data_IF_609262364119
#
_entry.id   IF_609262364119
#
_cell.length_a   1.000
_cell.length_b   1.000
_cell.length_c   1.000
_cell.angle_alpha   90.00
_cell.angle_beta   90.00
_cell.angle_gamma   90.00
#
_symmetry.space_group_name_H-M   'P 1'
#
loop_
_entity.id
_entity.type
_entity.pdbx_description
1 polymer ?
#
# COMPACT_ATOMS: atom_id res chain seq x y z
N UNK A 1 -34.19 -20.81 -36.77
CA UNK A 1 -33.37 -22.00 -37.47
C UNK A 1 -31.77 -22.26 -37.06
N UNK A 2 -31.09 -20.74 -37.08
CA UNK A 2 -29.99 -21.01 -37.43
C UNK A 2 -28.89 -21.88 -36.29
N UNK A 3 -29.50 -22.41 -35.39
CA UNK A 3 -28.25 -23.38 -34.36
C UNK A 3 -28.38 -24.59 -35.09
N UNK A 4 -29.73 -25.20 -35.56
CA UNK A 4 -29.88 -26.60 -35.45
C UNK A 4 -29.11 -26.91 -37.16
N UNK A 5 -29.50 -25.76 -38.01
CA UNK A 5 -28.36 -25.18 -39.30
C UNK A 5 -27.14 -25.54 -39.07
N UNK A 6 -26.46 -24.51 -38.34
CA UNK A 6 -25.26 -24.51 -37.59
C UNK A 6 -24.56 -26.05 -37.56
N UNK A 7 -25.34 -26.64 -36.44
CA UNK A 7 -25.36 -27.96 -36.03
C UNK A 7 -25.13 -29.14 -37.11
N UNK A 8 -26.22 -29.38 -37.94
CA UNK A 8 -26.20 -29.89 -39.55
C UNK A 8 -24.75 -29.65 -40.27
N UNK A 9 -24.35 -28.32 -40.58
CA UNK A 9 -23.46 -28.16 -41.69
C UNK A 9 -22.39 -28.52 -40.56
N UNK A 10 -22.02 -28.82 -39.33
CA UNK A 10 -20.75 -29.13 -39.01
C UNK A 10 -20.99 -30.57 -38.22
N UNK A 11 -21.59 -31.57 -39.06
CA UNK A 11 -22.03 -32.59 -38.63
C UNK A 11 -22.31 -33.14 -36.83
N UNK A 12 -22.75 -32.18 -36.15
CA UNK A 12 -23.09 -32.62 -35.10
C UNK A 12 -24.24 -32.86 -34.80
N UNK A 13 -24.71 -34.29 -33.90
CA UNK A 13 -25.80 -34.51 -33.39
C UNK A 13 -26.39 -34.29 -32.41
N UNK A 14 -27.86 -33.78 -32.76
CA UNK A 14 -28.42 -33.06 -31.61
C UNK A 14 -28.98 -34.38 -30.91
N UNK A 15 -29.01 -34.48 -29.56
CA UNK A 15 -29.80 -35.06 -28.91
C UNK A 15 -31.02 -34.28 -28.40
N UNK A 16 -31.92 -34.46 -29.00
CA UNK A 16 -33.58 -34.00 -28.32
C UNK A 16 -34.11 -34.88 -27.34
N UNK A 17 -34.62 -33.62 -26.14
CA UNK A 17 -35.23 -34.51 -25.27
C UNK A 17 -36.21 -33.89 -25.16
N UNK A 18 -37.52 -34.81 -24.22
CA UNK A 18 -38.90 -34.23 -24.28
C UNK A 18 -39.34 -33.40 -22.86
N UNK A 19 -39.87 -32.40 -22.89
CA UNK A 19 -40.31 -31.39 -22.06
C UNK A 19 -40.34 -31.73 -21.21
N UNK A 20 -39.57 -30.93 -20.22
CA UNK A 20 -39.04 -31.17 -18.67
C UNK A 20 -38.65 -33.07 -18.28
N UNK A 21 -37.83 -33.54 -19.14
CA UNK A 21 -37.15 -34.17 -19.20
C UNK A 21 -35.88 -33.89 -18.38
N UNK A 22 -35.31 -32.55 -18.27
CA UNK A 22 -34.09 -32.58 -17.70
C UNK A 22 -33.60 -33.12 -16.69
N UNK A 23 -34.29 -33.43 -15.58
CA UNK A 23 -34.02 -33.87 -14.61
C UNK A 23 -33.83 -35.54 -14.07
N UNK A 24 -34.29 -36.12 -15.44
CA UNK A 24 -33.94 -37.94 -15.70
C UNK A 24 -32.91 -37.95 -16.77
N UNK A 25 -32.84 -37.21 -17.82
CA UNK A 25 -32.33 -37.59 -19.15
C UNK A 25 -30.33 -36.63 -19.26
N UNK A 26 -30.42 -35.71 -18.69
CA UNK A 26 -29.32 -35.29 -18.64
C UNK A 26 -28.41 -35.40 -17.43
N UNK A 27 -27.20 -35.79 -17.99
CA UNK A 27 -26.08 -36.06 -17.07
C UNK A 27 -25.61 -35.26 -16.20
N UNK A 28 -25.75 -33.76 -16.77
CA UNK A 28 -25.66 -32.65 -16.46
C UNK A 28 -26.01 -32.53 -14.63
N UNK A 29 -27.70 -32.07 -15.16
CA UNK A 29 -28.90 -32.24 -14.03
C UNK A 29 -28.68 -33.15 -13.01
N UNK A 30 -28.94 -34.26 -13.39
CA UNK A 30 -28.96 -35.37 -12.75
C UNK A 30 -28.04 -35.52 -11.22
N UNK A 31 -26.24 -35.76 -12.37
CA UNK A 31 -25.03 -36.35 -11.17
C UNK A 31 -24.06 -35.12 -11.21
N UNK A 32 -23.81 -34.12 -11.84
CA UNK A 32 -22.47 -33.31 -12.07
C UNK A 32 -23.39 -32.03 -10.83
N UNK A 33 -24.25 -31.33 -11.40
CA UNK A 33 -24.52 -30.52 -10.60
C UNK A 33 -24.65 -30.02 -8.97
N UNK A 34 -25.38 -31.11 -8.55
CA UNK A 34 -25.47 -31.42 -7.16
C UNK A 34 -23.78 -31.27 -6.73
N UNK A 35 -23.29 -32.88 -6.76
CA UNK A 35 -21.51 -32.78 -6.36
C UNK A 35 -20.84 -31.07 -6.61
N UNK A 36 -20.95 -30.48 -7.99
CA UNK A 36 -20.29 -29.32 -8.20
C UNK A 36 -21.43 -27.83 -7.06
N UNK A 37 -22.56 -27.85 -6.49
CA UNK A 37 -23.09 -27.44 -5.76
C UNK A 37 -22.58 -27.79 -3.98
N UNK A 38 -22.16 -28.89 -3.87
CA UNK A 38 -22.11 -29.34 -2.56
C UNK A 38 -20.74 -28.73 -2.39
N UNK A 39 -19.79 -28.74 -3.76
CA UNK A 39 -18.04 -28.66 -3.46
C UNK A 39 -18.17 -26.84 -3.65
N UNK A 40 -18.50 -26.23 -4.46
CA UNK A 40 -19.02 -24.82 -4.53
C UNK A 40 -19.05 -24.67 -2.57
N UNK A 41 -20.47 -25.14 -2.28
CA UNK A 41 -20.54 -24.64 -0.66
C UNK A 41 -19.36 -24.72 0.18
N UNK A 42 -18.41 -25.76 -0.30
CA UNK A 42 -17.23 -26.19 1.09
C UNK A 42 -16.66 -25.79 0.88
N UNK A 43 -15.98 -24.95 -0.32
CA UNK A 43 -15.07 -23.66 -0.68
C UNK A 43 -15.58 -22.76 -0.57
N UNK A 44 -16.81 -22.01 -0.26
CA UNK A 44 -17.56 -20.83 0.24
C UNK A 44 -17.29 -21.22 1.64
N UNK A 45 -17.21 -22.23 2.38
CA UNK A 45 -17.10 -22.61 4.03
C UNK A 45 -15.98 -22.29 4.48
N UNK A 46 -14.58 -23.09 3.63
CA UNK A 46 -13.52 -22.93 3.56
C UNK A 46 -12.73 -21.98 3.53
N UNK A 47 -13.36 -20.53 2.54
CA UNK A 47 -13.21 -19.08 2.45
C UNK A 47 -13.96 -18.14 3.53
N UNK A 48 -14.58 -19.00 3.89
CA UNK A 48 -15.25 -18.00 5.50
C UNK A 48 -14.68 -18.24 6.35
N UNK A 49 -14.37 -19.61 6.84
CA UNK A 49 -13.27 -20.06 8.21
C UNK A 49 -12.28 -19.82 7.30
N UNK A 50 -11.10 -19.66 6.53
CA UNK A 50 -10.00 -18.73 6.10
C UNK A 50 -10.00 -17.36 6.91
N UNK A 51 -10.87 -16.69 6.00
CA UNK A 51 -10.90 -15.03 6.41
C UNK A 51 -11.29 -15.00 7.58
N UNK A 52 -12.05 -15.59 8.96
CA UNK A 52 -12.57 -15.65 10.34
C UNK A 52 -13.81 -14.55 9.60
N UNK A 53 -14.19 -14.74 8.82
CA UNK A 53 -15.58 -13.58 8.23
C UNK A 53 -15.23 -12.47 8.57
N UNK A 54 -14.08 -11.82 8.09
CA UNK A 54 -13.78 -10.52 8.19
C UNK A 54 -13.98 -10.07 7.13
N UNK A 55 -13.78 -10.59 5.98
CA UNK A 55 -14.22 -10.91 4.31
C UNK A 55 -15.30 -10.89 3.75
N UNK A 56 -16.04 -9.84 3.30
CA UNK A 56 -16.86 -10.17 2.37
C UNK A 56 -16.60 -10.95 1.43
N UNK A 57 -17.83 -11.96 0.90
CA UNK A 57 -16.97 -12.44 -0.99
C UNK A 57 -17.78 -11.30 -1.87
N UNK A 58 -17.20 -11.27 -2.72
CA UNK A 58 -17.08 -9.97 -3.94
C UNK A 58 -16.92 -10.83 -5.33
N UNK A 59 -17.40 -10.52 -6.15
CA UNK A 59 -17.22 -10.97 -7.39
C UNK A 59 -16.23 -11.57 -7.94
N UNK A 60 -15.07 -10.60 -8.05
CA UNK A 60 -13.67 -11.27 -8.10
C UNK A 60 -13.11 -12.42 -7.68
N UNK A 61 -14.08 -13.14 -6.70
CA UNK A 61 -13.36 -14.50 -5.88
C UNK A 61 -14.50 -15.48 -6.19
N UNK A 62 -15.49 -15.22 -7.00
CA UNK A 62 -16.20 -16.42 -7.79
C UNK A 62 -15.46 -17.26 -8.88
N UNK A 63 -14.56 -17.01 -9.72
CA UNK A 63 -13.97 -17.88 -10.20
C UNK A 63 -13.30 -18.64 -9.82
N UNK A 64 -11.89 -17.85 -8.43
CA UNK A 64 -10.59 -18.94 -7.93
C UNK A 64 -12.00 -20.25 -6.95
N UNK A 65 -13.38 -19.64 -6.34
CA UNK A 65 -13.60 -20.46 -5.75
C UNK A 65 -14.20 -21.85 -6.82
N UNK A 66 -15.05 -21.38 -7.32
CA UNK A 66 -15.60 -21.92 -8.81
C UNK A 66 -14.74 -22.66 -9.22
N UNK A 67 -13.56 -22.62 -9.55
CA UNK A 67 -12.67 -23.44 -10.48
C UNK A 67 -12.42 -24.78 -9.40
N UNK A 68 -11.90 -24.19 -8.11
CA UNK A 68 -11.20 -25.35 -7.47
C UNK A 68 -12.78 -26.25 -7.28
N UNK A 69 -13.90 -25.67 -7.18
CA UNK A 69 -15.34 -26.69 -7.24
C UNK A 69 -15.49 -27.77 -8.58
N UNK A 70 -15.18 -27.07 -9.59
CA UNK A 70 -15.12 -27.32 -11.06
C UNK A 70 -14.08 -28.32 -10.71
N UNK A 71 -13.15 -28.35 -10.64
CA UNK A 71 -12.17 -29.66 -10.68
C UNK A 71 -11.97 -30.83 -9.50
N UNK A 72 -12.85 -30.34 -8.77
CA UNK A 72 -13.16 -31.06 -7.53
C UNK A 72 -14.29 -32.11 -8.22
N UNK A 73 -15.74 -31.64 -8.29
CA UNK A 73 -16.81 -32.40 -9.19
C UNK A 73 -17.13 -33.03 -10.61
N UNK A 74 -16.05 -32.32 -11.83
CA UNK A 74 -16.21 -32.63 -13.19
C UNK A 74 -14.87 -33.62 -13.28
N UNK A 75 -14.57 -34.59 -12.77
CA UNK A 75 -13.34 -35.71 -12.69
C UNK A 75 -13.70 -36.57 -13.80
N UNK A 76 -12.85 -37.19 -14.75
CA UNK A 76 -13.36 -38.25 -15.92
C UNK A 76 -14.48 -39.18 -15.43
N UNK A 77 -13.88 -39.47 -14.26
CA UNK A 77 -14.58 -40.75 -13.52
C UNK A 77 -15.85 -40.05 -13.38
N UNK A 78 -16.47 -39.52 -12.62
CA UNK A 78 -17.43 -38.91 -12.39
C UNK A 78 -18.40 -38.44 -13.97
N UNK A 79 -17.80 -38.14 -14.47
CA UNK A 79 -18.27 -38.00 -15.94
C UNK A 79 -18.71 -39.14 -16.31
N UNK A 80 -17.80 -40.11 -16.36
CA UNK A 80 -18.22 -41.48 -16.80
C UNK A 80 -19.38 -42.02 -16.46
N UNK A 81 -19.58 -41.81 -14.77
CA UNK A 81 -20.59 -42.61 -14.31
C UNK A 81 -21.64 -41.67 -14.39
N UNK A 82 -21.48 -40.80 -14.91
CA UNK A 82 -22.73 -39.54 -15.36
C UNK A 82 -23.76 -40.02 -16.08
N UNK A 83 -23.22 -40.45 -17.30
CA UNK A 83 -23.23 -41.35 -18.70
C UNK A 83 -23.81 -42.58 -18.26
N UNK A 84 -23.01 -43.09 -17.67
CA UNK A 84 -24.04 -44.29 -17.22
C UNK A 84 -25.32 -44.99 -16.57
N UNK A 85 -25.45 -43.36 -15.13
CA UNK A 85 -26.37 -43.19 -14.64
C UNK A 85 -27.19 -43.54 -15.28
N UNK A 86 -27.22 -42.49 -16.78
CA UNK A 86 -28.50 -42.02 -17.26
C UNK A 86 -28.91 -43.35 -18.67
N UNK A 87 -28.09 -43.89 -18.94
CA UNK A 87 -27.83 -44.97 -19.71
C UNK A 87 -27.26 -44.61 -21.01
N UNK A 88 -26.54 -43.86 -20.92
CA UNK A 88 -26.19 -42.94 -22.54
C UNK A 88 -25.15 -43.91 -23.28
N UNK A 89 -24.15 -43.90 -22.08
CA UNK A 89 -23.04 -44.67 -21.90
C UNK A 89 -23.06 -45.38 -20.99
N UNK A 90 -22.43 -46.58 -21.00
CA UNK A 90 -22.83 -47.20 -22.12
C UNK A 90 -24.59 -47.82 -22.46
N UNK A 91 -25.00 -47.70 -23.49
CA UNK A 91 -26.48 -47.40 -23.96
C UNK A 91 -27.99 -48.76 -23.24
N UNK A 92 -27.87 -48.13 -22.29
CA UNK A 92 -28.81 -48.88 -21.47
C UNK A 92 -30.27 -48.03 -20.80
N UNK A 93 -31.44 -48.42 -21.75
CA UNK A 93 -32.90 -47.58 -20.64
C UNK A 93 -32.97 -48.20 -19.94
N UNK A 94 -32.72 -49.05 -19.58
CA UNK A 94 -33.17 -49.90 -17.82
C UNK A 94 -32.91 -48.87 -16.53
N UNK A 95 -32.09 -48.63 -16.83
CA UNK A 95 -31.55 -47.63 -15.53
C UNK A 95 -32.28 -46.74 -15.40
N UNK A 96 -33.21 -45.95 -16.25
CA UNK A 96 -33.69 -45.24 -16.62
C UNK A 96 -35.31 -45.94 -15.77
N UNK A 97 -35.72 -46.72 -16.56
CA UNK A 97 -37.46 -47.48 -16.94
C UNK A 97 -36.96 -47.77 -15.23
N UNK A 98 -36.18 -48.31 -14.64
CA UNK A 98 -36.14 -48.74 -12.62
C UNK A 98 -36.40 -47.63 -11.83
N UNK A 99 -36.06 -46.31 -12.24
CA UNK A 99 -36.22 -45.33 -11.29
C UNK A 99 -37.81 -45.22 -11.46
N UNK A 100 -38.63 -44.95 -12.43
CA UNK A 100 -39.66 -45.30 -12.43
C UNK A 100 -40.61 -46.46 -12.21
N UNK A 101 -40.01 -47.17 -11.96
CA UNK A 101 -40.59 -48.59 -11.06
C UNK A 101 -39.95 -48.46 -9.80
N UNK A 102 -41.02 -47.91 -8.89
CA UNK A 102 -41.19 -47.46 -7.42
C UNK A 102 -40.44 -48.67 -6.38
N UNK A 103 -39.02 -48.28 -5.99
CA UNK A 103 -38.61 -48.73 -4.85
C UNK A 103 -38.88 -47.91 -4.04
N UNK A 104 -39.23 -47.63 -3.04
CA UNK A 104 -38.72 -46.86 -1.58
C UNK A 104 -37.48 -47.28 -1.23
N UNK A 105 -36.52 -46.54 -1.41
CA UNK A 105 -34.96 -46.33 -0.59
C UNK A 105 -34.34 -44.84 0.56
N UNK A 106 -35.15 -45.38 1.37
CA UNK A 106 -34.38 -43.83 2.36
C UNK A 106 -32.37 -44.09 2.14
N UNK A 107 -32.05 -42.70 2.24
CA UNK A 107 -30.34 -42.64 2.04
C UNK A 107 -30.38 -42.28 3.34
N UNK A 108 -29.99 -42.47 4.37
CA UNK A 108 -29.11 -42.10 5.66
C UNK A 108 -28.00 -41.80 5.33
N UNK A 109 -27.48 -40.52 5.93
CA UNK A 109 -26.36 -40.33 7.00
C UNK A 109 -24.90 -41.17 6.08
N UNK A 110 -24.21 -39.73 6.00
CA UNK A 110 -22.74 -40.01 6.77
C UNK A 110 -22.23 -38.51 7.37
N UNK A 111 -22.21 -38.18 8.20
CA UNK A 111 -22.06 -37.26 9.08
C UNK A 111 -20.39 -37.74 9.10
N UNK A 112 -19.27 -37.36 8.68
CA UNK A 112 -17.59 -37.28 8.76
C UNK A 112 -17.37 -36.28 9.89
N UNK A 113 -16.96 -36.35 11.32
CA UNK A 113 -16.48 -35.38 12.08
C UNK A 113 -15.09 -35.64 12.40
N UNK A 114 -14.29 -35.13 11.27
CA UNK A 114 -12.93 -34.55 11.60
C UNK A 114 -12.69 -33.63 13.09
N UNK A 115 -11.92 -34.19 14.00
CA UNK A 115 -12.19 -33.33 15.15
C UNK A 115 -10.35 -33.98 15.27
N UNK A 116 -9.49 -33.22 14.74
CA UNK A 116 -8.33 -33.50 15.03
C UNK A 116 -7.85 -33.29 16.27
N UNK A 117 -7.56 -34.20 17.03
CA UNK A 117 -6.96 -33.94 19.05
C UNK A 117 -5.69 -34.48 19.26
N UNK A 118 -4.62 -34.56 18.52
CA UNK A 118 -3.93 -35.27 18.34
C UNK A 118 -2.45 -34.74 19.36
N UNK A 119 -2.38 -33.71 19.51
CA UNK A 119 -1.91 -32.83 20.59
C UNK A 119 -2.40 -33.17 22.30
N UNK A 120 -3.61 -33.02 22.55
CA UNK A 120 -3.93 -32.90 23.71
C UNK A 120 -3.87 -34.80 24.08
N UNK A 121 -4.38 -35.33 23.38
CA UNK A 121 -4.37 -37.16 23.95
C UNK A 121 -3.48 -37.84 24.50
N UNK A 122 -2.02 -36.85 23.16
CA UNK A 122 -0.82 -37.54 23.81
C UNK A 122 -0.54 -36.99 24.80
N UNK A 123 -0.43 -35.94 25.20
CA UNK A 123 -0.11 -34.96 27.13
C UNK A 123 -0.87 -35.65 27.99
N UNK A 124 -2.02 -36.31 27.57
CA UNK A 124 -2.70 -36.75 28.36
C UNK A 124 -3.15 -38.11 28.82
N UNK A 125 -2.44 -38.87 27.35
CA UNK A 125 -1.56 -40.37 27.81
C UNK A 125 -0.25 -40.01 29.10
N UNK A 126 0.81 -39.22 28.37
CA UNK A 126 1.78 -38.98 29.22
C UNK A 126 1.52 -39.00 30.57
N UNK A 127 0.15 -38.23 31.04
CA UNK A 127 0.39 -37.53 32.21
C UNK A 127 -0.57 -38.93 33.23
N UNK A 128 -1.46 -39.49 32.03
CA UNK A 128 -1.69 -41.17 32.97
C UNK A 128 -0.81 -42.29 33.21
N UNK A 129 0.50 -41.91 32.11
CA UNK A 129 1.52 -42.98 32.88
C UNK A 129 2.31 -42.78 33.83
N UNK A 130 2.18 -41.14 33.62
CA UNK A 130 3.54 -40.82 34.92
C UNK A 130 2.87 -40.54 36.22
N UNK A 131 2.17 -40.35 36.43
CA UNK A 131 0.95 -39.67 37.58
C UNK A 131 0.20 -41.02 38.28
N UNK A 132 0.99 -41.95 39.24
CA UNK A 132 -0.16 -43.15 39.86
C UNK A 132 -1.26 -42.95 40.14
N UNK A 133 -1.34 -41.63 41.40
CA UNK A 133 -2.72 -41.10 42.24
C UNK A 133 -3.21 -39.50 41.08
N UNK A 134 -4.07 -40.49 39.91
CA UNK A 134 -4.82 -39.19 39.49
C UNK A 134 -5.97 -38.50 40.45
N UNK A 135 -6.08 -39.16 41.38
CA UNK A 135 -7.37 -38.61 42.53
C UNK A 135 -6.99 -37.34 42.92
N UNK A 136 -5.55 -37.25 43.35
CA UNK A 136 -4.84 -35.80 43.62
C UNK A 136 -5.35 -34.89 42.82
N UNK A 137 -6.11 -33.65 43.71
CA UNK A 137 -6.57 -32.41 43.47
C UNK A 137 -5.36 -31.65 42.94
N UNK A 138 -3.99 -31.58 43.31
CA UNK A 138 -3.35 -30.76 42.45
C UNK A 138 -2.84 -31.33 40.80
N UNK A 139 -3.53 -32.90 40.81
CA UNK A 139 -2.68 -33.62 39.67
C UNK A 139 -4.14 -33.37 38.27
N UNK A 140 -5.47 -32.81 39.36
CA UNK A 140 -6.61 -32.61 38.57
C UNK A 140 -6.56 -31.42 38.47
N UNK A 141 -5.73 -30.51 38.68
CA UNK A 141 -5.91 -28.70 38.41
C UNK A 141 -4.75 -28.48 37.70
N UNK A 142 -3.73 -29.66 37.26
CA UNK A 142 -2.77 -29.21 36.36
C UNK A 142 -3.32 -30.46 35.04
N UNK A 143 -4.21 -30.93 35.21
CA UNK A 143 -4.95 -31.24 34.01
C UNK A 143 -5.61 -30.23 33.59
N UNK A 144 -6.64 -29.79 34.47
CA UNK A 144 -7.22 -28.53 33.95
C UNK A 144 -6.79 -27.62 33.40
N UNK A 145 -5.71 -27.31 33.95
CA UNK A 145 -4.91 -26.44 33.26
C UNK A 145 -4.28 -26.18 31.75
N UNK A 146 -3.88 -27.62 31.75
CA UNK A 146 -2.99 -28.20 30.65
C UNK A 146 -4.42 -28.22 29.07
N UNK A 147 -5.48 -28.69 29.71
CA UNK A 147 -6.51 -28.60 28.70
C UNK A 147 -6.84 -26.82 28.14
N UNK A 148 -7.01 -26.66 29.14
CA UNK A 148 -7.50 -25.26 29.04
C UNK A 148 -5.96 -25.01 28.39
N UNK A 149 -4.74 -24.52 28.27
CA UNK A 149 -3.60 -24.19 27.50
C UNK A 149 -3.73 -24.74 26.67
N UNK A 150 -3.95 -25.97 25.98
CA UNK A 150 -3.70 -26.80 24.84
C UNK A 150 -4.55 -26.08 24.32
N UNK A 151 -6.20 -25.95 24.34
CA UNK A 151 -7.46 -25.54 24.03
C UNK A 151 -7.10 -24.12 23.21
N UNK A 152 -6.75 -22.88 24.22
CA UNK A 152 -6.61 -21.66 24.06
C UNK A 152 -4.97 -21.42 22.82
N UNK A 153 -4.15 -22.70 22.99
CA UNK A 153 -3.05 -22.51 21.94
C UNK A 153 -3.54 -23.20 20.90
N UNK A 154 -4.71 -24.01 20.54
CA UNK A 154 -5.03 -24.54 19.13
C UNK A 154 -5.93 -23.22 18.54
N UNK A 155 -6.64 -22.50 19.19
CA UNK A 155 -7.18 -21.53 19.48
C UNK A 155 -6.79 -20.42 18.43
N UNK A 156 -5.16 -19.71 19.23
CA UNK A 156 -4.80 -18.75 18.72
C UNK A 156 -4.26 -19.28 17.62
N UNK A 157 -3.58 -20.65 17.94
CA UNK A 157 -3.06 -21.37 16.67
C UNK A 157 -4.10 -21.36 14.77
N UNK A 158 -4.74 -21.62 15.20
CA UNK A 158 -6.23 -20.93 14.27
C UNK A 158 -6.29 -19.46 13.82
N UNK A 159 -6.57 -18.57 14.95
CA UNK A 159 -6.33 -17.32 14.61
C UNK A 159 -5.56 -16.63 13.93
N UNK A 160 -4.36 -16.58 14.16
CA UNK A 160 -3.03 -16.32 13.29
C UNK A 160 -3.03 -16.77 12.19
N UNK A 161 -3.44 -18.59 11.90
CA UNK A 161 -3.58 -18.99 10.53
C UNK A 161 -4.58 -18.34 9.64
N UNK A 162 -5.92 -17.89 10.67
CA UNK A 162 -6.78 -16.96 9.70
C UNK A 162 -6.72 -15.86 9.44
N UNK A 163 -6.23 -14.94 9.59
CA UNK A 163 -5.63 -13.44 9.99
C UNK A 163 -4.31 -13.39 8.90
N UNK A 164 -3.34 -14.45 9.21
CA UNK A 164 -2.56 -14.85 7.52
C UNK A 164 -3.05 -14.65 6.41
N UNK A 165 -4.13 -15.51 6.55
CA UNK A 165 -4.58 -16.04 5.08
C UNK A 165 -6.14 -15.07 4.81
N UNK A 166 -6.82 -14.01 5.56
CA UNK A 166 -7.69 -13.02 5.41
C UNK A 166 -6.31 -11.82 4.86
N UNK A 167 -4.94 -11.92 5.25
CA UNK A 167 -4.22 -10.63 5.03
C UNK A 167 -3.71 -11.35 3.46
N UNK A 168 -3.47 -12.32 3.07
CA UNK A 168 -3.23 -12.79 1.75
C UNK A 168 -4.45 -12.50 1.13
N UNK A 169 -5.38 -12.57 1.05
CA UNK A 169 -6.70 -12.18 0.36
C UNK A 169 -7.20 -11.01 0.28
N UNK A 170 -6.57 -10.07 1.24
CA UNK A 170 -6.66 -8.61 0.89
C UNK A 170 -5.88 -8.33 0.35
N UNK A 171 -4.44 -8.66 0.24
CA UNK A 171 -3.52 -8.42 -0.72
C UNK A 171 -3.44 -8.87 -1.85
N UNK A 172 -4.39 -9.52 -2.18
CA UNK A 172 -4.58 -10.47 -3.78
C UNK A 172 -5.89 -9.02 -4.45
N UNK A 173 -6.78 -8.47 -3.17
CA UNK A 173 -7.92 -7.83 -3.75
C UNK A 173 -7.54 -6.34 -4.54
N UNK A 174 -6.30 -5.87 -3.14
CA UNK A 174 -5.26 -4.67 -3.65
C UNK A 174 -4.40 -4.67 -4.89
N UNK A 175 -4.13 -5.64 -5.75
CA UNK A 175 -3.97 -5.65 -6.89
C UNK A 175 -5.37 -5.07 -7.50
N UNK A 176 -5.08 -4.29 -8.35
CA UNK A 176 -5.75 -3.36 -9.06
C UNK A 176 -5.52 -4.17 -10.49
N UNK A 177 -6.87 -5.06 -10.99
CA UNK A 177 -6.78 -5.59 -11.79
C UNK A 177 -6.58 -4.32 -13.00
N UNK A 178 -6.00 -4.18 -14.04
CA UNK A 178 -5.50 -3.30 -15.05
C UNK A 178 -6.43 -4.15 -16.41
N UNK A 179 -6.83 -3.14 -16.88
CA UNK A 179 -7.30 -3.43 -18.11
C UNK A 179 -6.33 -3.19 -19.23
N UNK A 180 -5.83 -4.49 -20.02
CA UNK A 180 -4.68 -4.21 -20.78
C UNK A 180 -5.69 -3.10 -21.75
N UNK A 181 -4.97 -2.12 -22.16
CA UNK A 181 -5.51 -1.43 -23.09
C UNK A 181 -5.23 -1.73 -24.68
N UNK A 182 -6.10 -2.01 -25.08
CA UNK A 182 -6.31 -3.19 -26.31
C UNK A 182 -6.86 -1.70 -27.41
N UNK A 183 -5.84 -1.67 -28.54
CA UNK A 183 -6.15 -0.22 -29.33
C UNK A 183 -7.14 -0.90 -30.46
N UNK A 184 -8.32 -0.03 -30.55
CA UNK A 184 -9.70 -0.57 -31.26
C UNK A 184 -9.18 -0.13 -32.45
N UNK A 185 -9.46 -1.70 -33.57
CA UNK A 185 -9.21 -1.28 -34.92
C UNK A 185 -10.15 0.71 -35.41
N UNK A 186 -9.56 0.73 -36.62
CA UNK A 186 -9.99 2.14 -37.07
C UNK A 186 -11.15 1.84 -37.51
N UNK A 187 -11.04 0.90 -38.56
CA UNK A 187 -12.78 0.63 -39.23
C UNK A 187 -13.58 -0.37 -38.09
N UNK A 188 -14.73 -0.39 -37.43
CA UNK A 188 -15.72 -1.24 -36.63
C UNK A 188 -17.03 -0.76 -36.56
N UNK A 189 -17.78 -1.16 -36.98
CA UNK A 189 -19.47 -0.94 -36.82
C UNK A 189 -20.28 -1.75 -36.26
N UNK A 190 -19.79 -2.74 -35.09
CA UNK A 190 -20.87 -3.47 -34.88
C UNK A 190 -20.07 -3.76 -32.66
N UNK A 191 -20.79 -4.73 -32.32
CA UNK A 191 -20.38 -4.71 -30.76
C UNK A 191 -19.65 -5.77 -30.75
N UNK A 192 -19.30 -6.13 -29.39
CA UNK A 192 -18.56 -6.93 -28.58
C UNK A 192 -17.25 -7.38 -30.02
N UNK A 193 -15.73 -6.90 -29.70
CA UNK A 193 -14.46 -7.07 -30.23
C UNK A 193 -13.76 -8.17 -29.75
N UNK A 194 -13.92 -9.06 -31.05
CA UNK A 194 -12.82 -10.45 -30.51
C UNK A 194 -11.49 -10.21 -30.73
N UNK A 195 -10.90 -10.15 -29.83
CA UNK A 195 -9.43 -10.42 -29.86
C UNK A 195 -8.38 -11.50 -30.01
N UNK A 196 -7.88 -12.00 -31.56
CA UNK A 196 -7.02 -12.81 -31.48
C UNK A 196 -5.60 -13.00 -30.58
N UNK A 197 -5.40 -14.35 -29.63
CA UNK A 197 -4.23 -14.03 -28.96
C UNK A 197 -3.15 -13.91 -29.35
N UNK A 198 -2.28 -13.12 -31.02
CA UNK A 198 -1.58 -12.45 -31.22
C UNK A 198 -1.81 -11.20 -30.69
N UNK A 199 -2.69 -10.48 -31.02
CA UNK A 199 -2.83 -9.08 -30.35
C UNK A 199 -3.23 -8.94 -28.88
N UNK A 200 -3.44 -10.32 -28.21
CA UNK A 200 -3.23 -9.70 -26.54
C UNK A 200 -2.27 -9.87 -26.43
N UNK A 201 -0.87 -10.57 -27.09
CA UNK A 201 0.41 -10.85 -26.65
C UNK A 201 1.18 -9.23 -26.95
N UNK A 202 0.90 -8.94 -27.97
CA UNK A 202 1.43 -7.74 -28.35
C UNK A 202 1.07 -6.71 -27.52
N UNK A 203 -0.29 -6.41 -26.90
CA UNK A 203 -0.57 -5.42 -26.17
C UNK A 203 0.16 -5.36 -24.65
N UNK A 204 0.32 -6.73 -24.30
CA UNK A 204 0.58 -7.11 -23.25
C UNK A 204 2.34 -7.08 -23.04
N UNK A 205 3.27 -6.71 -24.18
CA UNK A 205 4.54 -6.23 -24.94
C UNK A 205 4.79 -5.29 -24.36
N UNK A 206 3.61 -4.29 -25.49
CA UNK A 206 3.89 -2.50 -25.31
C UNK A 206 3.22 -1.77 -23.86
N UNK A 207 2.88 -2.85 -23.01
CA UNK A 207 2.65 -2.21 -21.82
C UNK A 207 3.77 -2.75 -20.65
N UNK A 208 4.46 -3.39 -21.42
CA UNK A 208 5.41 -3.96 -20.70
C UNK A 208 6.84 -3.31 -21.07
N UNK A 209 7.10 -2.92 -21.94
CA UNK A 209 7.77 -1.47 -22.57
C UNK A 209 7.38 -0.42 -21.85
N UNK A 210 6.09 0.19 -21.93
CA UNK A 210 5.95 1.17 -21.09
C UNK A 210 6.22 1.06 -19.66
N UNK A 211 6.11 0.19 -19.06
CA UNK A 211 5.94 -0.18 -17.58
C UNK A 211 7.96 0.10 -17.33
N UNK A 212 8.93 -0.03 -18.11
CA UNK A 212 10.13 -0.11 -17.94
C UNK A 212 10.06 1.20 -18.38
N UNK A 213 9.83 2.11 -18.91
CA UNK A 213 10.00 3.07 -19.89
C UNK A 213 10.15 4.07 -18.35
N UNK A 214 8.65 3.72 -17.75
CA UNK A 214 8.45 4.63 -16.60
C UNK A 214 8.99 4.43 -15.53
N UNK A 215 9.87 3.12 -15.22
CA UNK A 215 10.49 2.61 -14.09
C UNK A 215 12.16 3.52 -14.63
N UNK A 216 12.64 3.70 -15.82
CA UNK A 216 13.86 4.52 -16.30
C UNK A 216 13.52 5.83 -15.84
N UNK A 217 12.55 6.26 -15.84
CA UNK A 217 12.26 7.62 -16.09
C UNK A 217 12.16 7.83 -14.61
N UNK A 218 11.58 7.24 -13.78
CA UNK A 218 11.41 7.62 -12.42
C UNK A 218 13.12 6.99 -11.74
N UNK A 219 14.07 6.33 -12.10
CA UNK A 219 15.36 6.26 -12.09
C UNK A 219 16.60 7.20 -12.08
N UNK A 220 15.96 8.21 -13.37
CA UNK A 220 16.47 9.36 -13.81
C UNK A 220 16.20 10.63 -13.12
N UNK A 221 14.50 10.83 -12.80
CA UNK A 221 14.17 11.77 -11.76
C UNK A 221 14.90 11.25 -10.46
N UNK A 222 14.81 10.70 -9.90
CA UNK A 222 15.93 10.10 -8.48
C UNK A 222 16.95 10.62 -8.68
N UNK A 223 17.66 10.24 -9.75
CA UNK A 223 19.37 10.70 -10.03
C UNK A 223 19.36 11.87 -9.90
N UNK A 224 18.45 12.62 -10.53
CA UNK A 224 18.90 13.78 -10.77
C UNK A 224 17.91 14.79 -9.60
N UNK A 225 17.59 14.25 -8.37
CA UNK A 225 17.09 14.60 -7.14
C UNK A 225 18.83 14.91 -6.52
N UNK A 226 19.14 13.54 -6.63
CA UNK A 226 20.13 13.46 -5.92
C UNK A 226 21.48 14.12 -6.12
N UNK A 227 21.72 14.30 -7.31
CA UNK A 227 22.74 15.49 -7.96
C UNK A 227 22.82 17.29 -7.72
N UNK A 228 21.25 17.43 -7.90
CA UNK A 228 20.78 18.75 -7.08
C UNK A 228 20.92 18.91 -5.89
N UNK A 229 20.96 17.64 -4.80
CA UNK A 229 20.98 17.91 -3.67
C UNK A 229 23.12 17.82 -2.99
N UNK A 230 23.57 16.93 -3.78
CA UNK A 230 24.96 17.38 -3.46
C UNK A 230 24.94 18.40 -4.41
N UNK A 231 24.84 18.93 -5.62
CA UNK A 231 25.27 20.15 -5.70
C UNK A 231 25.07 21.60 -4.79
N UNK A 232 23.82 21.19 -4.09
CA UNK A 232 23.56 21.96 -2.96
C UNK A 232 24.46 22.01 -1.62
N UNK A 233 24.62 20.70 -1.45
CA UNK A 233 25.73 21.12 -0.32
C UNK A 233 27.13 21.32 -0.81
N UNK A 234 27.47 21.12 -2.41
CA UNK A 234 29.07 21.80 -2.53
C UNK A 234 28.71 23.18 -2.50
N UNK A 235 27.31 23.97 -3.16
CA UNK A 235 27.49 25.15 -2.80
C UNK A 235 27.24 25.72 -1.44
N UNK A 236 27.28 24.98 -0.18
CA UNK A 236 26.68 25.44 0.95
C UNK A 236 28.64 25.34 1.41
N UNK A 237 29.11 24.56 1.71
CA UNK A 237 30.17 24.21 1.62
C UNK A 237 31.84 25.53 1.23
N UNK A 238 31.21 25.54 -0.09
CA UNK A 238 31.75 27.06 -0.79
C UNK A 238 31.80 28.36 -0.24
N UNK A 239 30.26 28.71 0.17
CA UNK A 239 30.01 29.57 0.59
C UNK A 239 30.60 29.81 2.07
N UNK A 240 30.11 28.61 3.18
CA UNK A 240 30.98 28.62 4.38
C UNK A 240 32.62 28.83 4.42
N UNK A 241 33.53 28.27 3.29
CA UNK A 241 34.86 28.56 3.07
C UNK A 241 35.05 30.10 2.29
N UNK A 242 34.48 30.54 1.72
CA UNK A 242 34.16 32.34 1.60
C UNK A 242 34.17 33.20 2.72
N UNK A 243 33.14 32.48 3.79
CA UNK A 243 32.53 33.14 5.01
C UNK A 243 34.23 33.27 5.74
N UNK A 244 34.56 31.98 5.94
CA UNK A 244 35.98 32.07 6.85
C UNK A 244 36.60 32.72 6.36
N UNK A 245 37.25 32.67 5.13
CA UNK A 245 38.34 33.43 4.36
C UNK A 245 37.89 35.07 4.74
N UNK A 246 36.85 35.27 4.38
CA UNK A 246 36.52 36.86 4.74
C UNK A 246 36.91 37.46 5.83
N UNK A 247 36.91 36.54 7.00
CA UNK A 247 36.51 36.53 8.62
C UNK A 247 38.33 36.49 9.03
N UNK A 248 38.95 35.55 8.50
CA UNK A 248 40.18 35.87 8.69
C UNK A 248 41.00 36.93 8.14
N UNK A 249 40.47 37.35 6.64
CA UNK A 249 40.81 38.65 6.10
C UNK A 249 40.50 39.89 7.06
N UNK A 250 39.67 40.17 7.59
CA UNK A 250 39.07 41.12 8.78
C UNK A 250 40.43 41.05 9.78
N UNK A 251 40.35 39.89 10.39
CA UNK A 251 40.91 39.96 11.63
C UNK A 251 42.45 40.84 11.41
N UNK A 252 43.20 39.86 9.96
CA UNK A 252 44.73 40.47 9.69
C UNK A 252 44.36 42.06 9.96
N UNK A 253 43.09 42.11 8.88
CA UNK A 253 43.15 44.26 8.56
C UNK A 253 42.71 44.26 9.99
N UNK A 254 42.09 44.14 11.03
CA UNK A 254 42.43 44.63 12.67
C UNK A 254 43.32 44.41 12.97
N UNK A 255 44.66 43.26 13.38
CA UNK A 255 46.23 43.27 13.33
C UNK A 255 46.20 44.44 13.16
N UNK A 256 46.33 44.52 11.77
CA UNK A 256 47.48 45.65 10.63
C UNK A 256 46.74 47.35 11.46
N UNK A 257 45.63 47.48 11.71
CA UNK A 257 45.16 48.92 12.32
C UNK A 257 45.55 49.14 14.08
N UNK A 258 45.86 47.97 14.22
CA UNK A 258 45.80 47.69 15.73
C UNK A 258 47.50 48.19 15.90
N UNK A 259 48.41 47.47 15.47
CA UNK A 259 49.73 47.59 15.01
C UNK A 259 50.17 49.14 14.56
N UNK A 260 49.06 49.56 13.48
CA UNK A 260 49.55 51.00 13.06
C UNK A 260 49.42 51.46 14.27
N UNK A 261 48.48 51.84 15.03
CA UNK A 261 47.80 52.66 15.85
C UNK A 261 49.19 52.40 17.20
N UNK A 262 49.09 51.36 17.82
CA UNK A 262 50.37 50.85 18.47
C UNK A 262 51.57 51.55 18.68
N UNK A 263 52.38 51.73 17.13
CA UNK A 263 53.54 52.21 16.53
C UNK A 263 53.15 54.09 16.16
N UNK A 264 51.86 54.34 16.02
CA UNK A 264 51.47 55.92 16.26
C UNK A 264 51.90 56.26 17.94
N UNK A 265 51.19 55.69 18.52
CA UNK A 265 51.17 55.64 20.12
C UNK A 265 52.55 55.18 20.68
N UNK A 266 53.87 54.59 20.44
CA UNK A 266 55.02 54.64 20.69
C UNK A 266 55.67 55.48 19.80
N UNK A 267 55.65 55.91 18.97
CA UNK A 267 56.27 57.33 18.20
C UNK A 267 56.06 58.67 19.01
N UNK A 268 54.79 58.33 19.38
CA UNK A 268 53.85 59.82 20.31
C UNK A 268 54.70 59.87 21.65
N UNK A 269 54.88 57.94 22.45
CA UNK A 269 55.43 58.64 23.52
C UNK A 269 56.92 58.84 23.62
N UNK A 270 57.84 57.86 22.30
CA UNK A 270 59.04 58.70 22.11
C UNK A 270 59.06 60.27 21.90
N UNK A 271 58.45 61.07 21.10
CA UNK A 271 58.37 62.31 21.08
C UNK A 271 58.16 63.16 22.68
N UNK A 272 56.79 62.19 23.02
CA UNK A 272 56.97 62.82 24.71
C UNK A 272 57.86 62.55 25.41
N UNK A 273 58.33 61.87 25.54
CA UNK A 273 59.89 61.48 26.36
C UNK A 273 61.29 62.41 26.70
N UNK A 274 61.15 62.58 25.05
CA UNK A 274 62.34 63.53 24.43
C UNK A 274 61.98 64.92 25.09
N UNK A 275 61.18 65.42 24.90
CA UNK A 275 60.35 66.41 25.14
C UNK A 275 60.34 66.72 26.79
N UNK A 276 60.06 65.19 27.67
CA UNK A 276 60.37 65.35 28.90
C UNK A 276 61.64 65.23 29.51
N UNK A 277 62.72 64.76 28.97
CA UNK A 277 64.05 64.83 29.03
C UNK A 277 64.41 66.62 28.63
N UNK A 278 63.48 67.83 28.37
CA UNK A 278 63.85 68.94 27.75
C UNK A 278 63.21 69.78 28.90
N UNK A 279 62.19 69.67 29.62
CA UNK A 279 62.04 70.47 30.70
C UNK A 279 62.37 69.98 32.15
N UNK A 280 62.71 71.54 32.77
CA UNK A 280 62.84 71.59 34.20
C UNK A 280 61.65 71.79 34.95
N UNK A 281 61.29 71.09 36.35
CA UNK A 281 60.28 71.54 37.01
C UNK A 281 60.16 72.82 37.28
N UNK A 282 58.85 73.10 37.11
CA UNK A 282 58.39 74.24 38.09
C UNK A 282 56.89 74.22 38.01
N UNK A 283 56.65 74.51 39.69
CA UNK A 283 55.46 75.31 39.89
C UNK A 283 54.05 75.25 39.60
N UNK A 284 53.03 75.09 40.07
CA UNK A 284 51.45 75.00 40.13
C UNK A 284 51.43 76.81 39.96
N UNK A 285 49.93 76.70 39.33
CA UNK A 285 48.82 77.98 39.86
C UNK A 285 47.10 77.72 39.26
N UNK A 286 46.77 77.79 40.55
CA UNK A 286 45.31 77.15 40.29
C UNK A 286 44.13 78.08 39.08
N UNK A 287 43.28 77.19 38.83
CA UNK A 287 42.27 77.94 37.57
C UNK A 287 40.90 78.11 38.26
N UNK A 288 40.23 79.35 38.14
CA UNK A 288 38.74 79.52 38.24
C UNK A 288 37.94 79.11 37.54
N UNK A 289 36.31 78.78 38.00
CA UNK A 289 35.50 78.57 36.47
C UNK A 289 34.80 79.84 36.53
N UNK A 290 33.71 80.05 35.75
CA UNK A 290 33.27 79.15 34.56
C UNK A 290 32.45 80.42 33.72
N UNK A 291 31.85 79.98 32.41
CA UNK A 291 30.89 80.71 31.73
C UNK A 291 29.92 79.69 30.63
N UNK A 292 29.17 79.13 31.13
CA UNK A 292 27.68 78.78 30.10
C UNK A 292 27.65 79.69 28.84
N UNK A 293 27.40 79.47 27.39
CA UNK A 293 26.43 78.84 27.05
C UNK A 293 26.14 78.56 25.49
N UNK A 294 26.11 78.01 24.43
CA UNK A 294 25.25 78.75 23.32
C UNK A 294 24.43 77.59 22.60
N UNK A 295 23.46 77.24 22.01
CA UNK A 295 22.26 76.90 22.14
C UNK A 295 22.34 76.74 20.28
N UNK A 296 21.44 75.43 19.98
CA UNK A 296 21.55 75.00 18.79
C UNK A 296 20.47 75.48 18.39
N UNK A 297 20.14 76.28 16.74
CA UNK A 297 19.26 77.44 16.09
C UNK A 297 18.61 76.29 15.09
N UNK A 298 17.04 76.08 15.38
CA UNK A 298 16.31 75.19 14.16
C UNK A 298 15.67 76.70 13.30
N UNK A 299 15.55 76.11 12.07
CA UNK A 299 14.62 76.51 11.13
C UNK A 299 13.73 75.81 9.92
N UNK A 300 12.48 75.79 9.93
CA UNK A 300 11.68 75.46 9.12
C UNK A 300 11.31 76.61 8.05
N UNK A 301 10.72 76.59 7.20
CA UNK A 301 9.23 75.58 6.68
C UNK A 301 9.05 75.87 5.12
N UNK A 302 8.51 75.18 4.37
CA UNK A 302 8.28 75.01 2.99
C UNK A 302 7.60 73.57 2.66
N UNK A 303 5.74 74.12 2.39
CA UNK A 303 5.28 72.90 2.37
C UNK A 303 5.21 72.10 1.11
N UNK A 304 4.58 70.79 0.91
CA UNK A 304 4.04 69.67 -0.36
C UNK A 304 3.96 68.65 -0.13
N UNK A 305 2.57 68.24 0.25
CA UNK A 305 2.12 66.86 0.23
C UNK A 305 1.95 66.43 -1.05
N UNK A 306 1.99 64.61 -1.55
CA UNK A 306 1.13 64.22 -0.79
C UNK A 306 2.27 62.49 -1.02
N UNK A 307 2.23 62.08 0.26
CA UNK A 307 1.93 60.81 -0.05
C UNK A 307 2.21 59.82 -0.68
N UNK A 308 3.17 58.57 -0.62
CA UNK A 308 3.27 57.39 -1.21
C UNK A 308 3.93 56.70 -0.37
N UNK A 309 3.86 55.42 0.26
CA UNK A 309 4.06 54.68 1.46
C UNK A 309 4.73 53.26 0.60
N UNK A 310 5.85 52.85 1.21
CA UNK A 310 6.45 51.82 1.00
C UNK A 310 6.36 50.79 -0.16
N UNK A 311 6.94 49.86 -1.20
CA UNK A 311 6.99 49.15 -1.39
C UNK A 311 8.07 47.90 -0.87
N UNK A 312 7.19 47.01 0.34
CA UNK A 312 7.92 45.60 0.25
C UNK A 312 6.95 44.31 -0.77
N UNK A 313 8.24 44.75 -0.90
CA UNK A 313 7.93 43.24 -2.27
C UNK A 313 7.05 41.96 -1.60
N UNK A 314 5.79 42.00 -1.84
CA UNK A 314 4.90 41.16 -1.51
C UNK A 314 5.11 40.14 -2.90
N UNK A 315 5.26 38.59 -2.26
CA UNK A 315 4.87 37.52 -2.99
C UNK A 315 3.80 37.21 -3.67
N UNK A 316 3.39 36.95 -4.69
CA UNK A 316 2.06 36.67 -5.23
C UNK A 316 1.75 35.19 -4.77
N UNK A 317 0.78 35.06 -4.05
CA UNK A 317 0.23 34.09 -3.95
C UNK A 317 -1.20 33.53 -4.46
N UNK A 318 -1.51 32.22 -5.10
CA UNK A 318 -2.68 32.01 -6.01
C UNK A 318 -3.77 31.30 -5.22
N UNK A 319 -4.84 32.52 -5.52
CA UNK A 319 -5.60 31.97 -4.75
C UNK A 319 -6.75 30.81 -5.98
N UNK A 320 -7.43 29.75 -5.53
CA UNK A 320 -7.63 29.29 -5.97
C UNK A 320 -9.42 28.99 -6.09
N UNK A 321 -10.48 29.07 -7.14
CA UNK A 321 -11.48 29.44 -7.24
C UNK A 321 -12.41 27.86 -7.27
N UNK A 322 -13.28 27.45 -6.40
CA UNK A 322 -13.93 26.43 -6.42
C UNK A 322 -14.91 26.46 -7.89
N UNK A 323 -16.00 25.28 -7.77
CA UNK A 323 -16.50 25.31 -8.92
C UNK A 323 -17.95 25.85 -8.85
N UNK A 324 -18.00 26.60 -7.76
CA UNK A 324 -19.36 27.46 -7.30
C UNK A 324 -18.84 28.74 -7.25
N UNK A 325 -17.61 29.43 -7.66
CA UNK A 325 -17.73 30.70 -7.76
C UNK A 325 -16.92 31.32 -6.43
N UNK A 326 -16.94 31.05 -5.54
CA UNK A 326 -16.60 31.64 -4.10
C UNK A 326 -15.07 31.52 -4.04
N UNK A 327 -14.81 32.41 -3.62
CA UNK A 327 -13.19 32.81 -3.49
C UNK A 327 -12.91 32.36 -1.99
N UNK A 328 -12.20 31.71 -1.41
CA UNK A 328 -11.45 31.48 -0.19
C UNK A 328 -9.89 31.69 0.14
N UNK A 329 -9.53 32.02 1.42
CA UNK A 329 -7.95 32.45 1.47
C UNK A 329 -7.82 30.87 2.51
N UNK A 330 -6.50 30.70 1.93
CA UNK A 330 -6.23 28.92 3.04
C UNK A 330 -5.41 29.82 4.27
N UNK A 331 -5.96 28.88 5.49
CA UNK A 331 -5.08 29.22 6.98
C UNK A 331 -3.84 28.86 6.74
N UNK A 332 -2.68 29.89 7.35
CA UNK A 332 -1.27 29.46 7.65
C UNK A 332 -0.81 28.04 8.32
N UNK A 333 -2.12 27.49 8.88
CA UNK A 333 -1.67 26.07 9.95
C UNK A 333 -1.52 24.81 8.66
N UNK A 334 -1.61 24.89 7.40
CA UNK A 334 -1.67 23.91 6.17
C UNK A 334 -0.62 24.57 5.42
N UNK A 335 0.28 25.41 5.70
CA UNK A 335 1.45 25.80 4.65
C UNK A 335 2.47 24.53 4.49
#
# INVERSE_FOLDING_TARGET
MDFINFCNDNKILLAVFPPHATHTLQPLDVSLFKPLSDAYLNELTKYLQDSQGLLSIVKGDFFHLFWNAWCTAFRPQTITKSFEAIGIHPPNAEVILKRFAKAGYNSDESSSSCLSGDDWLKLESIIRRTVKDQSNKDVKKLRRSLHHISAQASLLRGEVKGLRAAMGIKKRREKKSYTLQLNKPHEYHGGAVFWSPKKVRQARDDEAARQQQQQLEKAQKAEARYLKEQSRLYKLQEAEQKHVEKERLKEVREKERAAEKAEKERRKAARDSQKAIQQPQNGKRKASQSSTQKQKRQKGVGDGAPRVQAEVATSIIPTQTTRQGRTTKVPSKYK
#
